data_IF_094238805063
#
_entry.id   IF_094238805063
#
_cell.length_a   1.000
_cell.length_b   1.000
_cell.length_c   1.000
_cell.angle_alpha   90.00
_cell.angle_beta   90.00
_cell.angle_gamma   90.00
#
_symmetry.space_group_name_H-M   'P 1'
#
loop_
_entity.id
_entity.type
_entity.pdbx_description
1 polymer ?
#
# COMPACT_ATOMS: atom_id res chain seq x y z
N UNK A 1 -3.22 -3.19 -28.95
CA UNK A 1 -4.41 -3.79 -27.90
C UNK A 1 -5.91 -3.29 -28.03
N UNK A 2 -6.98 -3.75 -27.18
CA UNK A 2 -8.58 -3.85 -27.97
C UNK A 2 -8.46 -2.25 -26.41
N UNK A 3 -9.49 -1.61 -27.41
CA UNK A 3 -10.01 -0.63 -26.20
C UNK A 3 -10.15 -0.87 -24.86
N UNK A 4 -11.48 -1.80 -24.95
CA UNK A 4 -11.89 -2.58 -23.62
C UNK A 4 -10.49 -2.63 -22.61
N UNK A 5 -9.46 -4.08 -23.16
CA UNK A 5 -8.38 -3.95 -22.45
C UNK A 5 -7.49 -2.92 -22.08
N UNK A 6 -7.46 -1.97 -22.87
CA UNK A 6 -6.97 -0.25 -22.60
C UNK A 6 -6.95 -0.14 -20.94
N UNK A 7 -8.74 0.01 -21.61
CA UNK A 7 -9.58 1.07 -20.34
C UNK A 7 -9.58 0.42 -18.90
N UNK A 8 -9.74 -0.93 -19.13
CA UNK A 8 -9.88 -1.90 -17.79
C UNK A 8 -7.93 -2.24 -17.10
N UNK A 9 -7.20 -1.57 -18.03
CA UNK A 9 -5.97 -1.48 -17.53
C UNK A 9 -5.85 -0.16 -16.81
N UNK A 10 -6.39 0.74 -17.26
CA UNK A 10 -5.88 1.87 -16.80
C UNK A 10 -6.99 2.17 -16.32
N UNK A 11 -8.50 1.70 -15.70
CA UNK A 11 -9.17 1.88 -14.45
C UNK A 11 -8.28 1.07 -13.46
N UNK A 12 -7.62 -0.04 -13.72
CA UNK A 12 -7.12 -0.95 -12.71
C UNK A 12 -5.68 -0.20 -11.69
N UNK A 13 -5.77 1.19 -12.50
CA UNK A 13 -4.17 1.36 -11.85
C UNK A 13 -5.19 2.59 -10.50
N UNK A 14 -4.15 2.36 -9.46
CA UNK A 14 -3.96 3.04 -7.95
C UNK A 14 -3.58 4.91 -8.73
N UNK A 15 -4.63 5.46 -7.99
CA UNK A 15 -3.78 7.48 -7.99
C UNK A 15 -2.48 7.76 -7.89
N UNK A 16 -2.08 8.32 -8.82
CA UNK A 16 -0.24 8.84 -9.13
C UNK A 16 0.66 7.51 -9.53
N UNK A 17 -0.22 6.04 -9.51
CA UNK A 17 0.78 4.94 -10.26
C UNK A 17 0.94 4.86 -11.72
N UNK A 18 1.82 4.68 -12.38
CA UNK A 18 2.58 4.79 -13.92
C UNK A 18 1.92 3.96 -14.29
N UNK A 19 1.52 4.42 -15.47
CA UNK A 19 0.69 3.94 -16.53
C UNK A 19 1.60 2.99 -17.89
N UNK A 20 1.57 1.85 -17.69
CA UNK A 20 2.37 1.08 -18.02
C UNK A 20 2.28 1.13 -20.05
N UNK A 21 3.70 1.24 -20.05
CA UNK A 21 3.84 1.92 -21.55
C UNK A 21 3.15 1.17 -22.76
N UNK A 22 2.41 0.32 -23.14
CA UNK A 22 1.71 -0.32 -23.79
C UNK A 22 0.00 0.73 -23.93
N UNK A 23 -0.27 0.83 -22.80
CA UNK A 23 -1.80 1.84 -22.15
C UNK A 23 -1.07 3.23 -22.78
N UNK A 24 0.13 3.50 -22.07
CA UNK A 24 0.30 5.15 -22.91
C UNK A 24 0.41 5.06 -24.43
N UNK A 25 0.74 4.00 -25.27
CA UNK A 25 0.77 4.30 -26.43
C UNK A 25 -0.26 4.07 -26.64
N UNK A 26 -1.38 3.71 -26.52
CA UNK A 26 -2.79 3.48 -27.54
C UNK A 26 -3.66 4.14 -26.60
N UNK A 27 -3.07 5.11 -25.94
CA UNK A 27 -3.89 6.42 -25.73
C UNK A 27 -3.70 7.52 -26.29
N UNK A 28 -2.22 7.72 -26.93
CA UNK A 28 -1.70 8.34 -28.00
C UNK A 28 -2.67 8.48 -28.70
N UNK A 29 -2.83 7.24 -29.64
CA UNK A 29 -3.50 6.80 -30.77
C UNK A 29 -5.06 6.66 -31.05
N UNK A 30 -5.61 6.13 -29.80
CA UNK A 30 -6.90 6.37 -30.01
C UNK A 30 -8.12 7.35 -28.95
N UNK A 31 -8.44 8.27 -30.12
CA UNK A 31 -9.10 9.35 -29.63
C UNK A 31 -10.31 9.40 -28.79
N UNK A 32 -10.95 8.32 -28.56
CA UNK A 32 -12.07 7.58 -28.07
C UNK A 32 -11.61 7.41 -26.30
N UNK A 33 -10.31 6.43 -26.39
CA UNK A 33 -9.53 5.97 -24.73
C UNK A 33 -9.38 7.20 -24.51
N UNK A 34 -8.01 8.26 -24.82
CA UNK A 34 -7.92 9.29 -24.98
C UNK A 34 -8.91 10.72 -24.24
N UNK A 35 -10.08 10.75 -25.10
CA UNK A 35 -11.56 11.56 -24.45
C UNK A 35 -11.83 10.86 -22.88
N UNK A 36 -11.85 9.48 -22.95
CA UNK A 36 -12.78 9.02 -21.71
C UNK A 36 -11.56 9.32 -20.46
N UNK A 37 -10.09 9.24 -20.85
CA UNK A 37 -9.37 9.54 -19.55
C UNK A 37 -9.32 10.88 -19.17
N UNK A 38 -9.67 11.72 -20.19
CA UNK A 38 -9.50 12.86 -20.38
C UNK A 38 -10.54 13.64 -18.97
N UNK A 39 -11.53 12.95 -19.54
CA UNK A 39 -13.07 13.26 -18.84
C UNK A 39 -13.47 12.73 -17.50
N UNK A 40 -12.96 11.53 -17.33
CA UNK A 40 -12.62 10.73 -15.80
C UNK A 40 -11.22 11.98 -14.81
N UNK A 41 -10.11 12.44 -15.43
CA UNK A 41 -9.56 13.35 -14.65
C UNK A 41 -9.95 14.76 -14.52
N UNK A 42 -10.66 15.40 -15.27
CA UNK A 42 -11.54 16.39 -15.53
C UNK A 42 -12.35 16.31 -14.45
N UNK A 43 -13.50 15.64 -14.29
CA UNK A 43 -14.30 14.65 -12.90
C UNK A 43 -13.05 14.85 -12.12
N UNK A 44 -12.46 14.25 -11.49
CA UNK A 44 -11.49 14.16 -10.56
C UNK A 44 -10.89 15.64 -10.31
N UNK A 45 -10.46 16.21 -10.98
CA UNK A 45 -9.97 17.61 -10.56
C UNK A 45 -11.10 18.45 -9.98
N UNK A 46 -12.69 18.93 -10.52
CA UNK A 46 -13.27 19.10 -9.93
C UNK A 46 -14.08 18.55 -8.74
N UNK A 47 -13.94 17.31 -8.10
CA UNK A 47 -14.33 16.86 -7.22
C UNK A 47 -13.01 16.75 -5.79
N UNK A 48 -11.51 17.19 -6.43
CA UNK A 48 -10.48 17.03 -5.61
C UNK A 48 -10.53 18.66 -5.16
N UNK A 49 -11.17 19.47 -5.69
CA UNK A 49 -11.12 21.23 -5.29
C UNK A 49 -11.91 21.41 -3.95
N UNK A 50 -10.99 21.94 -3.34
CA UNK A 50 -11.82 22.01 -1.78
C UNK A 50 -13.23 22.09 -1.44
N UNK A 51 -14.23 21.78 -1.22
CA UNK A 51 -15.61 22.49 -1.73
C UNK A 51 -15.45 23.97 -1.02
N UNK A 52 -15.47 24.82 -1.90
CA UNK A 52 -15.43 26.30 -1.92
C UNK A 52 -16.51 26.98 -1.50
N UNK A 53 -17.72 26.35 -1.23
CA UNK A 53 -18.98 26.49 -0.71
C UNK A 53 -18.29 26.56 0.81
N UNK A 54 -18.01 28.00 1.38
CA UNK A 54 -18.46 28.06 2.64
C UNK A 54 -19.91 27.56 2.69
N UNK A 55 -20.06 26.41 3.95
CA UNK A 55 -20.77 26.07 4.00
C UNK A 55 -21.36 27.19 5.22
N UNK A 56 -21.88 28.51 5.15
CA UNK A 56 -22.34 28.89 5.74
C UNK A 56 -23.59 28.66 6.50
N UNK A 57 -24.13 28.62 7.59
CA UNK A 57 -25.30 27.62 8.27
C UNK A 57 -26.83 28.03 7.52
N UNK A 58 -26.80 29.20 7.07
CA UNK A 58 -27.61 29.08 5.68
C UNK A 58 -28.16 28.60 4.42
N UNK A 59 -26.79 27.87 3.96
CA UNK A 59 -26.98 26.85 2.54
C UNK A 59 -27.11 25.55 2.96
N UNK A 60 -26.53 25.17 4.16
CA UNK A 60 -26.99 23.56 4.84
C UNK A 60 -28.87 23.57 5.43
N UNK A 61 -29.66 23.32 4.44
CA UNK A 61 -31.11 22.70 4.32
C UNK A 61 -30.85 23.02 6.17
N UNK A 62 -32.39 23.68 6.03
CA UNK A 62 -32.58 24.38 7.64
C UNK A 62 -33.45 22.98 8.47
N UNK A 63 -32.92 21.92 7.80
CA UNK A 63 -32.80 20.46 8.91
C UNK A 63 -32.44 20.55 10.36
N UNK A 64 -33.18 20.74 11.02
CA UNK A 64 -32.66 21.00 12.68
C UNK A 64 -31.70 19.81 12.83
N UNK A 65 -31.51 18.74 12.47
CA UNK A 65 -31.41 17.04 12.90
C UNK A 65 -30.26 17.04 12.18
N UNK A 66 -30.11 17.26 10.66
CA UNK A 66 -28.56 17.31 10.24
C UNK A 66 -27.67 18.66 10.59
N UNK A 67 -28.45 19.48 10.68
CA UNK A 67 -27.19 20.34 11.39
C UNK A 67 -26.54 20.48 12.79
N UNK A 68 -27.40 19.76 13.42
CA UNK A 68 -26.81 19.01 14.77
C UNK A 68 -25.84 17.47 14.79
N UNK A 69 -26.25 17.24 13.54
CA UNK A 69 -25.59 15.86 13.04
C UNK A 69 -24.25 16.03 12.97
N UNK A 70 -24.20 17.28 12.35
CA UNK A 70 -22.74 18.27 11.65
C UNK A 70 -22.10 18.57 12.54
N UNK A 71 -22.86 19.40 13.74
CA UNK A 71 -22.04 19.89 14.91
C UNK A 71 -21.29 19.00 15.61
N UNK A 72 -22.27 18.01 16.24
CA UNK A 72 -21.33 16.22 16.68
C UNK A 72 -20.37 15.75 16.29
N UNK A 73 -20.73 15.72 14.69
CA UNK A 73 -19.24 15.27 13.86
C UNK A 73 -17.78 16.32 14.11
N UNK A 74 -18.33 17.29 14.03
CA UNK A 74 -17.21 18.56 14.08
C UNK A 74 -16.60 18.60 15.31
N UNK A 75 -17.65 18.48 16.68
CA UNK A 75 -16.75 18.66 17.56
C UNK A 75 -16.60 17.31 18.29
N UNK A 76 -16.87 16.23 17.71
CA UNK A 76 -16.16 14.72 18.16
C UNK A 76 -15.17 14.51 17.09
N UNK A 77 -14.52 15.71 16.57
CA UNK A 77 -12.51 15.73 16.20
C UNK A 77 -12.38 15.16 16.21
N UNK A 78 -13.20 14.43 14.78
CA UNK A 78 -12.82 13.69 13.79
C UNK A 78 -11.85 13.98 12.84
N UNK A 79 -10.46 14.08 13.23
CA UNK A 79 -9.50 14.37 12.66
C UNK A 79 -9.09 12.68 11.63
N UNK A 80 -9.98 12.93 10.92
CA UNK A 80 -9.58 12.14 10.01
C UNK A 80 -8.21 12.65 9.71
N UNK A 81 -6.96 11.80 10.27
CA UNK A 81 -5.42 12.34 9.79
C UNK A 81 -5.57 12.90 8.45
N UNK A 82 -5.18 13.79 7.86
CA UNK A 82 -4.80 13.86 6.20
C UNK A 82 -3.37 12.86 6.20
N UNK A 83 -4.13 11.76 5.52
CA UNK A 83 -3.16 11.19 5.70
C UNK A 83 -2.37 11.24 4.20
N UNK A 84 -1.48 11.22 4.33
CA UNK A 84 -0.48 12.36 3.20
C UNK A 84 -0.36 11.05 2.27
N UNK A 85 -0.84 11.21 1.01
CA UNK A 85 -0.73 10.26 -0.17
C UNK A 85 0.77 10.01 -0.61
N UNK A 86 1.62 10.41 0.31
CA UNK A 86 2.83 9.34 -0.01
C UNK A 86 2.93 8.25 1.13
N UNK A 87 2.10 7.38 0.86
CA UNK A 87 2.37 5.86 1.19
C UNK A 87 3.71 5.68 0.91
N UNK A 88 4.99 5.82 1.70
CA UNK A 88 6.12 5.78 1.53
C UNK A 88 6.63 4.03 0.92
N UNK A 89 6.49 3.81 -0.34
CA UNK A 89 6.84 2.56 -0.73
C UNK A 89 8.11 2.37 -0.59
N UNK A 90 8.56 1.67 1.03
CA UNK A 90 10.13 1.12 1.02
C UNK A 90 10.23 0.23 0.05
N UNK A 91 10.97 0.19 -0.90
CA UNK A 91 11.54 -0.09 -1.73
C UNK A 91 11.71 -1.79 -0.85
N UNK A 92 11.09 -2.54 -2.52
CA UNK A 92 11.22 -4.26 -2.59
C UNK A 92 12.54 -4.63 -2.02
N UNK A 93 13.62 -3.79 -2.47
CA UNK A 93 15.04 -4.11 -2.42
C UNK A 93 15.23 -4.14 -1.11
N UNK A 94 15.31 -2.94 -0.28
CA UNK A 94 15.56 -2.85 1.01
C UNK A 94 14.68 -4.12 1.62
N UNK A 95 13.84 -4.30 1.81
CA UNK A 95 13.31 -5.37 2.49
C UNK A 95 13.50 -7.16 1.83
N UNK A 96 14.22 -7.01 1.29
CA UNK A 96 14.54 -8.40 0.64
C UNK A 96 15.87 -8.13 1.31
N UNK A 97 17.07 -6.81 0.81
CA UNK A 97 18.26 -7.17 1.91
C UNK A 97 18.22 -7.36 3.28
N UNK A 98 17.28 -6.75 4.17
CA UNK A 98 17.52 -6.59 5.57
C UNK A 98 16.37 -8.29 5.88
N UNK A 99 15.98 -8.63 4.98
CA UNK A 99 15.75 -10.21 5.07
C UNK A 99 16.98 -11.01 5.31
N UNK A 100 17.61 -10.39 4.56
CA UNK A 100 18.70 -11.60 3.84
C UNK A 100 19.51 -11.30 5.33
N UNK A 101 20.26 -10.69 5.90
CA UNK A 101 20.61 -9.68 6.73
C UNK A 101 20.66 -10.27 8.37
N UNK A 102 19.09 -10.80 8.68
CA UNK A 102 18.36 -10.97 9.27
C UNK A 102 18.44 -12.80 9.37
N UNK A 103 18.29 -13.12 8.57
CA UNK A 103 18.41 -14.69 8.22
C UNK A 103 19.65 -15.23 8.25
N UNK A 104 20.45 -14.61 7.32
CA UNK A 104 21.93 -14.69 7.68
C UNK A 104 23.01 -14.23 9.08
N UNK A 105 22.36 -13.36 10.02
CA UNK A 105 23.03 -13.35 11.22
C UNK A 105 22.49 -14.26 11.95
N UNK A 106 21.24 -14.96 11.97
CA UNK A 106 21.09 -15.88 12.58
C UNK A 106 21.09 -17.34 12.75
N UNK A 107 21.85 -17.55 10.85
CA UNK A 107 22.15 -18.87 10.49
C UNK A 107 23.55 -18.38 10.50
N UNK A 108 24.37 -17.41 10.80
CA UNK A 108 26.04 -17.09 11.07
C UNK A 108 26.19 -17.06 12.36
N UNK A 109 25.37 -16.49 13.26
CA UNK A 109 25.81 -16.56 14.88
C UNK A 109 25.93 -17.59 15.30
N UNK A 110 25.44 -18.90 14.77
CA UNK A 110 25.99 -20.20 16.04
C UNK A 110 27.88 -20.48 15.89
N UNK A 111 28.44 -19.82 14.65
CA UNK A 111 29.59 -19.65 14.52
C UNK A 111 30.49 -18.97 15.07
N UNK A 112 30.10 -17.58 15.82
CA UNK A 112 31.12 -16.45 16.02
C UNK A 112 31.53 -16.83 16.81
N UNK A 113 32.30 -16.46 17.68
CA UNK A 113 32.96 -16.53 18.97
C UNK A 113 31.71 -16.36 20.42
N UNK A 114 31.38 -15.45 19.97
CA UNK A 114 30.09 -15.49 20.91
C UNK A 114 28.86 -16.48 21.48
N UNK A 115 28.63 -17.19 20.01
CA UNK A 115 27.61 -18.04 20.00
C UNK A 115 28.25 -19.27 20.15
N UNK A 116 29.15 -19.43 19.92
CA UNK A 116 30.16 -21.13 20.29
C UNK A 116 30.68 -20.86 21.91
N UNK A 117 30.72 -19.73 22.80
CA UNK A 117 30.62 -19.64 24.14
C UNK A 117 29.65 -19.97 24.27
N UNK A 118 28.64 -19.18 24.04
CA UNK A 118 26.93 -19.66 24.79
C UNK A 118 26.47 -21.09 24.27
N UNK A 119 27.19 -21.73 23.34
CA UNK A 119 26.74 -23.06 23.23
C UNK A 119 27.60 -24.25 24.35
N UNK A 120 29.05 -23.96 24.43
CA UNK A 120 29.70 -24.44 25.44
C UNK A 120 28.83 -24.07 26.83
N UNK A 121 28.60 -22.86 27.50
CA UNK A 121 28.41 -22.65 28.76
C UNK A 121 26.84 -23.35 29.38
N UNK A 122 25.95 -22.68 28.23
CA UNK A 122 24.87 -23.05 28.38
C UNK A 122 24.16 -24.38 27.62
N UNK A 123 25.04 -24.72 26.52
CA UNK A 123 23.96 -25.88 25.74
C UNK A 123 22.68 -26.02 25.38
N UNK A 124 22.00 -26.81 25.24
CA UNK A 124 20.73 -26.94 25.02
C UNK A 124 19.68 -26.29 25.49
N UNK A 125 20.25 -25.41 26.98
CA UNK A 125 19.30 -24.19 27.87
C UNK A 125 19.52 -23.08 26.48
N UNK A 126 20.47 -22.87 26.07
CA UNK A 126 20.84 -21.40 24.95
C UNK A 126 20.29 -22.05 23.94
N UNK A 127 20.42 -23.35 23.23
CA UNK A 127 20.35 -23.35 21.91
C UNK A 127 18.42 -23.87 21.42
N UNK A 128 17.79 -24.49 22.33
CA UNK A 128 16.56 -24.54 22.05
C UNK A 128 15.76 -23.01 21.81
N UNK A 129 15.57 -22.20 23.49
CA UNK A 129 15.46 -20.54 22.80
C UNK A 129 15.48 -20.28 21.71
N UNK A 130 17.01 -20.19 21.81
CA UNK A 130 17.68 -19.26 20.10
C UNK A 130 17.09 -19.72 18.94
N UNK A 131 16.70 -21.10 18.85
CA UNK A 131 16.03 -21.17 17.40
C UNK A 131 14.62 -20.93 17.35
N UNK A 132 13.76 -21.40 18.54
CA UNK A 132 12.40 -20.60 18.84
C UNK A 132 12.32 -19.44 18.37
N UNK A 133 13.41 -18.27 19.21
CA UNK A 133 13.41 -16.64 19.03
C UNK A 133 13.79 -16.59 17.37
N UNK A 134 14.85 -17.29 16.72
CA UNK A 134 15.14 -17.27 15.00
C UNK A 134 13.80 -17.32 14.52
N UNK A 135 12.97 -18.75 14.83
CA UNK A 135 11.72 -18.97 14.04
C UNK A 135 10.54 -17.54 14.27
N UNK A 136 10.11 -17.30 15.47
CA UNK A 136 9.48 -16.11 15.96
C UNK A 136 9.64 -14.81 14.81
N UNK A 137 10.98 -14.50 14.44
CA UNK A 137 11.57 -13.35 14.30
C UNK A 137 11.53 -13.20 12.96
N UNK A 138 11.85 -14.09 12.14
CA UNK A 138 11.57 -14.89 10.88
C UNK A 138 9.97 -14.48 10.38
N UNK A 139 9.26 -15.16 10.97
CA UNK A 139 7.78 -15.40 10.86
C UNK A 139 7.20 -13.84 10.94
N UNK A 140 7.46 -13.28 11.79
CA UNK A 140 7.01 -12.27 11.83
C UNK A 140 7.05 -11.30 10.70
N UNK A 141 9.15 -11.18 10.36
CA UNK A 141 9.57 -10.75 9.41
C UNK A 141 8.67 -10.52 8.43
N UNK A 142 8.35 -11.92 8.20
CA UNK A 142 7.89 -12.61 6.87
C UNK A 142 5.92 -12.14 7.03
N UNK A 143 5.36 -12.17 7.88
CA UNK A 143 4.18 -11.59 7.99
C UNK A 143 3.86 -9.94 7.74
N UNK A 144 4.77 -9.12 7.90
CA UNK A 144 4.92 -7.89 8.01
C UNK A 144 5.59 -7.68 6.71
N UNK A 145 6.34 -8.30 5.81
CA UNK A 145 6.45 -8.37 4.84
C UNK A 145 5.57 -8.49 3.32
N UNK A 146 5.01 -9.51 3.93
CA UNK A 146 3.70 -9.73 3.13
C UNK A 146 2.33 -9.14 2.99
N UNK A 147 2.31 -8.17 4.50
CA UNK A 147 1.21 -7.50 4.68
C UNK A 147 1.23 -6.02 4.35
N UNK A 148 2.72 -5.86 4.27
CA UNK A 148 2.39 -4.10 3.75
C UNK A 148 3.14 -4.37 2.30
N UNK A 149 2.96 -5.57 1.59
CA UNK A 149 3.02 -5.16 0.23
C UNK A 149 2.06 -6.61 -0.58
N UNK A 150 0.84 -6.47 0.11
CA UNK A 150 -0.29 -7.45 -0.11
C UNK A 150 -0.42 -7.05 -1.67
N UNK A 151 -0.63 -5.27 -1.66
CA UNK A 151 -1.16 -5.17 -3.26
C UNK A 151 -0.31 -5.38 -4.55
N UNK A 152 0.59 -5.50 -4.05
CA UNK A 152 1.95 -6.37 -5.74
C UNK A 152 1.13 -7.97 -5.73
N UNK A 153 0.80 -8.64 -4.76
CA UNK A 153 0.15 -10.33 -4.82
C UNK A 153 -1.16 -10.27 -5.12
N UNK A 154 -1.79 -9.37 -4.71
CA UNK A 154 -3.44 -8.90 -5.65
C UNK A 154 -3.34 -8.33 -6.62
N UNK A 155 -2.47 -7.40 -6.88
CA UNK A 155 -2.46 -7.14 -8.56
C UNK A 155 -1.62 -8.38 -9.11
N UNK A 156 -0.66 -8.74 -8.92
CA UNK A 156 -0.23 -9.54 -9.84
C UNK A 156 -1.28 -10.99 -9.91
N UNK A 157 -1.99 -11.63 -9.39
CA UNK A 157 -2.81 -12.68 -9.31
C UNK A 157 -3.84 -12.31 -10.40
N UNK A 158 -4.09 -10.80 -10.42
CA UNK A 158 -5.37 -10.19 -11.39
C UNK A 158 -4.79 -10.70 -13.05
N UNK A 159 -3.48 -10.36 -13.03
CA UNK A 159 -3.21 -9.97 -14.49
C UNK A 159 -2.34 -11.51 -15.06
N UNK A 160 -2.27 -12.48 -13.78
CA UNK A 160 -2.07 -14.15 -14.59
C UNK A 160 -3.34 -14.64 -14.73
N UNK A 161 -4.59 -13.91 -14.36
CA UNK A 161 -5.67 -14.86 -14.59
C UNK A 161 -6.28 -14.29 -16.53
N UNK A 162 -5.70 -12.56 -16.90
CA UNK A 162 -6.48 -12.90 -18.06
C UNK A 162 -5.06 -12.53 -18.87
N UNK A 163 -4.39 -13.50 -18.70
CA UNK A 163 -3.07 -13.80 -19.89
C UNK A 163 -3.24 -15.12 -20.16
N UNK A 164 -4.05 -15.85 -20.03
CA UNK A 164 -4.70 -16.77 -20.90
C UNK A 164 -5.82 -16.68 -21.92
#
# INVERSE_FOLDING_TARGET
MNCSKAFDHYIALDKHERVPLPVMVHLVFCPVCRAAVRQMAAAETLLSRPLSVQLTKSNLSDDPVLSAALDTIAAAGLSYPVRDPVAKRVSLLRWFLVGILLAGGFALFPFTSSGIWMQIEFGNAFVVPFYILCGCAVTAYGGLFVGTNIDLFVKRFKTLKTGF
#
